data_IF_122514333658
#
_entry.id   IF_122514333658
#
_cell.length_a   1.000
_cell.length_b   1.000
_cell.length_c   1.000
_cell.angle_alpha   90.00
_cell.angle_beta   90.00
_cell.angle_gamma   90.00
#
_symmetry.space_group_name_H-M   'P 1'
#
loop_
_entity.id
_entity.type
_entity.pdbx_description
1 polymer ?
#
# COMPACT_ATOMS: atom_id res chain seq x y z
N UNK A 1 8.40 -8.57 8.38
CA UNK A 1 8.35 -7.05 8.54
C UNK A 1 7.73 -7.31 10.03
N UNK A 2 6.52 -7.63 10.05
CA UNK A 2 5.57 -8.17 10.99
C UNK A 2 6.80 -8.93 12.24
N UNK A 3 7.02 -9.59 12.55
CA UNK A 3 8.07 -10.09 13.63
C UNK A 3 8.50 -9.34 13.89
N UNK A 4 9.46 -8.14 13.53
CA UNK A 4 10.32 -7.53 14.02
C UNK A 4 9.82 -6.05 14.44
N UNK A 5 8.90 -6.05 14.25
CA UNK A 5 7.93 -4.62 14.77
C UNK A 5 6.96 -5.38 15.85
N UNK A 6 6.55 -6.31 15.75
CA UNK A 6 5.44 -7.11 16.98
C UNK A 6 6.63 -7.23 18.42
N UNK A 7 7.99 -7.83 18.32
CA UNK A 7 9.07 -7.87 19.02
C UNK A 7 9.73 -6.07 19.98
N UNK A 8 9.24 -4.95 18.49
CA UNK A 8 9.59 -3.64 19.32
C UNK A 8 8.07 -3.20 19.97
N UNK A 9 6.99 -3.53 19.39
CA UNK A 9 5.80 -3.39 20.58
C UNK A 9 5.39 -3.87 21.35
N UNK A 10 5.85 -5.07 21.73
CA UNK A 10 5.57 -5.82 22.73
C UNK A 10 6.60 -5.26 24.01
N UNK A 11 7.72 -4.67 23.35
CA UNK A 11 8.55 -4.04 24.73
C UNK A 11 7.95 -3.12 25.16
N UNK A 12 6.93 -2.35 24.83
CA UNK A 12 5.74 -1.00 25.47
C UNK A 12 5.77 -1.27 27.00
N UNK A 13 6.04 -0.55 27.76
CA UNK A 13 5.65 -0.63 28.94
C UNK A 13 4.15 -0.39 28.74
N UNK A 14 2.96 -1.91 29.28
CA UNK A 14 1.87 -1.65 29.23
C UNK A 14 1.38 -2.17 27.79
N UNK A 15 1.58 -2.78 26.83
CA UNK A 15 1.07 -3.83 25.79
C UNK A 15 1.84 -5.05 26.32
N UNK A 16 0.26 -5.93 26.72
CA UNK A 16 0.64 -7.17 26.80
C UNK A 16 0.80 -8.03 26.16
N UNK A 17 -0.10 -8.45 25.01
CA UNK A 17 -0.22 -9.10 23.77
C UNK A 17 0.02 -8.49 22.63
N UNK A 18 0.49 -8.78 21.37
CA UNK A 18 0.52 -8.56 20.09
C UNK A 18 0.19 -9.54 19.24
N UNK A 19 -0.74 -9.53 17.98
CA UNK A 19 -0.76 -10.59 17.31
C UNK A 19 -0.37 -10.00 15.98
N UNK A 20 -0.47 -10.48 14.66
CA UNK A 20 -0.75 -10.07 13.25
C UNK A 20 -1.47 -11.13 12.35
N UNK A 21 -2.64 -10.71 12.07
CA UNK A 21 -3.38 -11.67 11.21
C UNK A 21 -3.69 -11.25 9.90
N UNK A 22 -3.99 -12.31 9.26
CA UNK A 22 -3.66 -12.03 7.31
C UNK A 22 -5.49 -11.75 6.92
N UNK A 23 -5.58 -10.77 6.41
CA UNK A 23 -6.49 -10.01 6.01
C UNK A 23 -7.74 -10.69 5.41
N UNK A 24 -7.18 -11.77 4.71
CA UNK A 24 -7.64 -12.52 3.75
C UNK A 24 -8.57 -13.79 4.62
N UNK A 25 -7.94 -14.57 5.45
CA UNK A 25 -8.74 -15.70 6.12
C UNK A 25 -8.62 -15.28 7.45
N UNK A 26 -8.26 -14.61 8.50
CA UNK A 26 -8.12 -14.07 9.43
C UNK A 26 -6.53 -15.07 10.22
N UNK A 27 -6.13 -15.80 9.83
CA UNK A 27 -5.43 -16.68 10.37
C UNK A 27 -4.01 -15.80 10.84
N UNK A 28 -3.43 -16.68 11.86
CA UNK A 28 -2.06 -16.23 12.82
C UNK A 28 -1.17 -15.80 12.07
N UNK A 29 -0.29 -14.98 11.33
CA UNK A 29 1.16 -15.06 10.92
C UNK A 29 1.99 -14.73 11.66
N UNK A 30 2.10 -13.92 13.41
CA UNK A 30 3.01 -13.83 13.83
C UNK A 30 2.31 -13.35 15.33
N UNK A 31 2.77 -13.45 16.54
CA UNK A 31 2.41 -13.55 17.73
C UNK A 31 3.48 -13.28 19.50
N UNK A 32 3.54 -12.52 19.61
CA UNK A 32 4.19 -11.93 20.58
C UNK A 32 3.99 -11.50 21.73
N UNK A 33 4.21 -12.22 23.38
CA UNK A 33 4.17 -11.44 24.36
C UNK A 33 2.48 -12.61 25.07
N UNK A 34 1.94 -12.37 26.21
CA UNK A 34 1.13 -13.23 26.40
C UNK A 34 -0.26 -12.65 25.77
N UNK A 35 -0.40 -13.59 24.99
CA UNK A 35 -2.06 -13.60 24.14
C UNK A 35 -3.20 -13.98 24.84
N UNK A 36 -4.12 -13.27 25.12
CA UNK A 36 -5.33 -13.46 25.36
C UNK A 36 -6.26 -13.99 24.25
N UNK A 37 -6.53 -15.65 24.16
CA UNK A 37 -7.28 -15.94 22.96
C UNK A 37 -8.10 -15.32 22.42
N UNK A 38 -8.87 -14.34 22.66
CA UNK A 38 -9.61 -13.40 21.69
C UNK A 38 -8.88 -12.11 21.30
N UNK A 39 -7.95 -11.82 21.45
CA UNK A 39 -7.44 -10.96 21.01
C UNK A 39 -7.25 -11.47 19.25
N UNK A 40 -7.20 -13.03 18.44
CA UNK A 40 -7.48 -13.04 17.47
C UNK A 40 -8.31 -12.84 16.43
N UNK A 41 -9.51 -13.26 17.37
CA UNK A 41 -10.78 -12.85 17.10
C UNK A 41 -11.27 -11.76 16.77
N UNK A 42 -11.15 -10.42 18.12
CA UNK A 42 -11.05 -8.90 17.97
C UNK A 42 -10.35 -8.38 16.61
N UNK A 43 -8.91 -9.06 16.42
CA UNK A 43 -8.19 -8.21 15.64
C UNK A 43 -8.29 -8.28 14.21
N UNK A 44 -8.90 -9.56 13.62
CA UNK A 44 -9.35 -10.27 12.37
C UNK A 44 -10.61 -9.82 12.30
N UNK A 45 -11.88 -9.88 13.04
CA UNK A 45 -12.96 -9.55 13.02
C UNK A 45 -13.35 -7.82 12.71
N UNK A 46 -12.71 -6.70 13.53
CA UNK A 46 -12.18 -5.64 13.35
C UNK A 46 -11.25 -5.13 12.58
N UNK A 47 -10.47 -6.01 12.25
CA UNK A 47 -9.34 -5.31 11.11
C UNK A 47 -10.60 -5.07 9.46
N UNK A 48 -10.86 -6.54 9.43
CA UNK A 48 -12.09 -6.82 8.65
C UNK A 48 -12.71 -6.18 8.03
N UNK A 49 -13.77 -5.49 9.54
CA UNK A 49 -14.72 -4.71 9.48
C UNK A 49 -14.16 -2.96 9.29
N UNK A 50 -13.17 -3.02 9.97
CA UNK A 50 -12.64 -1.75 10.14
C UNK A 50 -12.04 -0.94 8.17
N UNK A 51 -12.16 -2.09 7.08
CA UNK A 51 -11.98 -1.85 6.23
C UNK A 51 -13.09 -1.59 5.19
N UNK A 52 -14.38 -2.58 5.91
CA UNK A 52 -15.55 -2.23 4.77
C UNK A 52 -16.28 -0.82 5.55
N UNK A 53 -15.70 -0.38 6.48
CA UNK A 53 -16.62 0.42 7.02
C UNK A 53 -15.89 1.82 6.64
N UNK A 54 -14.61 1.79 7.14
CA UNK A 54 -13.90 2.95 6.09
C UNK A 54 -14.26 3.13 4.15
N UNK A 55 -14.14 2.23 3.88
CA UNK A 55 -14.55 2.24 2.51
C UNK A 55 -16.18 3.02 2.16
N UNK A 56 -16.74 2.17 2.86
CA UNK A 56 -18.15 2.56 2.89
C UNK A 56 -18.31 4.25 3.36
N UNK A 57 -17.80 4.83 4.28
CA UNK A 57 -17.45 6.37 4.72
C UNK A 57 -16.75 7.19 3.90
N UNK A 58 -15.80 6.63 2.93
CA UNK A 58 -14.94 7.18 2.06
C UNK A 58 -13.59 7.55 2.56
N UNK A 59 -13.18 7.27 4.07
CA UNK A 59 -12.23 7.77 4.83
C UNK A 59 -10.98 6.95 4.24
N UNK A 60 -9.78 7.95 3.51
CA UNK A 60 -8.41 7.30 3.32
C UNK A 60 -7.84 7.13 4.59
N UNK A 61 -6.62 6.51 4.36
CA UNK A 61 -6.01 6.69 4.99
C UNK A 61 -5.86 6.24 6.60
N UNK A 62 -6.96 5.40 7.25
CA UNK A 62 -6.95 4.97 8.58
C UNK A 62 -5.65 3.91 8.90
N UNK A 63 -5.41 4.17 9.86
CA UNK A 63 -3.94 3.70 10.57
C UNK A 63 -4.20 2.93 11.43
N UNK A 64 -5.29 2.72 12.49
CA UNK A 64 -5.39 2.12 13.08
C UNK A 64 -7.02 2.70 14.20
N UNK A 65 -7.56 1.33 14.68
CA UNK A 65 -8.35 1.47 15.56
C UNK A 65 -8.13 0.93 17.00
N UNK A 66 -9.07 1.96 17.96
CA UNK A 66 -8.91 1.29 19.64
C UNK A 66 -10.40 1.32 19.69
N UNK A 67 -10.79 0.35 20.74
CA UNK A 67 -11.53 -0.95 21.27
C UNK A 67 -11.25 -0.87 22.85
N UNK A 68 -12.39 0.11 23.54
CA UNK A 68 -12.58 -0.35 24.99
C UNK A 68 -13.61 -0.93 25.32
N UNK A 69 -13.50 -2.01 26.50
CA UNK A 69 -14.60 -2.60 26.88
C UNK A 69 -14.28 -2.92 28.61
N UNK A 70 -14.86 -2.10 29.13
CA UNK A 70 -14.33 -1.96 30.98
C UNK A 70 -12.96 -2.59 30.93
N UNK A 71 -12.06 -3.32 31.59
CA UNK A 71 -10.97 -3.34 31.93
C UNK A 71 -9.87 -3.93 30.49
N UNK A 72 -10.88 -3.80 29.65
CA UNK A 72 -10.19 -4.07 27.93
C UNK A 72 -9.50 -3.68 27.36
N UNK A 73 -8.35 -3.29 26.79
CA UNK A 73 -8.13 -2.42 25.98
C UNK A 73 -7.21 -2.89 24.54
N UNK A 74 -7.95 -2.57 23.45
CA UNK A 74 -7.31 -3.28 22.48
C UNK A 74 -6.59 -2.30 21.30
N UNK A 75 -5.93 -2.26 20.70
CA UNK A 75 -5.96 -1.16 19.52
C UNK A 75 -4.94 -2.04 18.58
N UNK A 76 -5.93 -1.85 17.29
CA UNK A 76 -5.87 -2.65 15.86
C UNK A 76 -4.97 -1.59 14.68
N UNK A 77 -4.12 -2.26 14.71
CA UNK A 77 -3.19 -1.67 13.30
C UNK A 77 -3.63 -1.65 11.78
N UNK A 78 -3.71 -0.99 10.94
CA UNK A 78 -4.09 -1.50 9.44
C UNK A 78 -2.84 -1.35 9.01
N UNK A 79 -2.19 -2.78 8.48
CA UNK A 79 -0.82 -2.50 7.60
C UNK A 79 -1.13 -2.61 6.33
N UNK A 80 -0.01 -2.60 5.84
CA UNK A 80 0.44 -3.52 4.49
C UNK A 80 0.32 -4.86 4.46
N UNK A 81 -0.66 -5.83 4.03
CA UNK A 81 -0.08 -7.17 4.47
C UNK A 81 -1.14 -7.62 5.61
N UNK A 82 -1.69 -7.10 6.56
CA UNK A 82 -2.49 -7.62 7.50
C UNK A 82 -2.87 -6.58 8.71
N UNK A 83 -3.47 -7.39 9.38
CA UNK A 83 -3.67 -6.54 10.85
C UNK A 83 -3.04 -6.82 12.21
N UNK A 84 -2.47 -5.94 12.71
CA UNK A 84 -1.60 -5.97 13.89
C UNK A 84 -2.94 -5.78 14.92
N UNK A 85 -3.25 -6.74 16.16
CA UNK A 85 -3.75 -6.30 17.15
C UNK A 85 -2.84 -6.54 18.38
N UNK A 86 -2.83 -4.95 19.40
CA UNK A 86 -2.39 -5.20 20.76
C UNK A 86 -3.18 -5.15 21.90
N UNK A 87 -3.07 -5.80 22.65
CA UNK A 87 -3.67 -5.79 23.98
C UNK A 87 -3.06 -4.94 25.01
N UNK A 88 -3.64 -3.63 25.57
CA UNK A 88 -3.10 -2.66 26.57
C UNK A 88 -3.39 -3.05 28.02
N UNK A 89 -2.85 -3.16 29.11
CA UNK A 89 -2.86 -3.20 30.66
C UNK A 89 -3.81 -2.25 30.76
N UNK A 90 -4.99 -2.25 31.55
CA UNK A 90 -6.18 -1.65 32.02
C UNK A 90 -5.40 0.11 32.19
N UNK A 91 -4.01 -0.28 32.99
CA UNK A 91 -3.96 1.04 33.73
C UNK A 91 -3.24 2.22 32.30
N UNK A 92 -2.90 1.75 31.57
CA UNK A 92 -2.40 2.68 31.00
C UNK A 92 -3.31 3.59 29.26
N UNK A 93 -2.60 4.43 29.82
CA UNK A 93 -3.50 5.34 28.64
C UNK A 93 -3.06 5.18 27.03
N UNK A 94 -4.08 4.96 26.31
CA UNK A 94 -4.20 4.45 24.66
C UNK A 94 -3.19 5.75 23.59
N UNK A 95 -3.07 7.06 24.71
CA UNK A 95 -2.46 8.22 23.85
C UNK A 95 -0.93 7.87 23.85
N UNK A 96 -0.63 7.56 25.11
CA UNK A 96 0.55 7.19 25.64
C UNK A 96 1.11 6.21 25.13
N UNK A 97 0.85 5.14 24.54
CA UNK A 97 0.83 3.85 23.37
C UNK A 97 1.01 3.71 21.98
N UNK A 98 -0.36 4.75 21.36
CA UNK A 98 -0.27 4.58 20.23
C UNK A 98 0.93 5.79 19.98
N UNK A 99 1.20 6.81 20.61
CA UNK A 99 2.47 7.42 20.43
C UNK A 99 4.00 6.58 20.73
N UNK A 100 4.09 6.08 21.53
CA UNK A 100 4.97 4.87 21.14
C UNK A 100 5.31 4.09 20.54
N UNK A 101 4.42 3.59 19.76
CA UNK A 101 3.93 2.77 18.52
C UNK A 101 4.43 3.65 17.49
N UNK A 102 3.49 4.44 17.22
CA UNK A 102 4.04 5.26 15.94
C UNK A 102 5.24 5.82 16.19
N UNK A 103 6.22 6.19 17.15
CA UNK A 103 7.38 6.15 17.39
C UNK A 103 8.31 5.59 16.69
N UNK A 104 7.84 4.03 17.55
CA UNK A 104 8.85 3.03 16.23
C UNK A 104 8.38 2.66 14.93
N UNK A 105 7.30 3.45 14.29
CA UNK A 105 7.52 3.52 12.59
C UNK A 105 8.02 4.17 12.68
N UNK A 106 8.45 5.63 13.07
CA UNK A 106 8.98 6.62 12.76
C UNK A 106 10.65 6.84 13.05
N UNK A 107 10.96 5.72 14.12
CA UNK A 107 12.32 5.29 14.55
C UNK A 107 12.62 4.29 13.63
N UNK A 108 11.83 3.75 13.29
CA UNK A 108 11.97 2.31 12.40
C UNK A 108 12.48 3.45 10.75
N UNK A 109 11.52 4.36 10.48
CA UNK A 109 11.86 4.98 9.03
C UNK A 109 13.34 5.84 9.41
N UNK A 110 13.75 6.00 10.30
CA UNK A 110 14.83 7.15 10.83
C UNK A 110 16.06 6.00 10.97
N UNK A 111 15.82 5.29 11.30
CA UNK A 111 17.35 3.83 11.73
C UNK A 111 17.13 3.40 10.41
N UNK A 112 15.99 3.54 9.52
CA UNK A 112 16.22 3.01 7.78
C UNK A 112 17.27 3.91 7.20
N UNK A 113 16.83 5.08 7.73
CA UNK A 113 17.41 6.36 7.24
C UNK A 113 19.28 6.61 7.64
N UNK A 114 19.07 6.27 8.61
CA UNK A 114 20.73 6.33 9.36
C UNK A 114 21.64 5.36 8.92
N UNK A 115 20.58 4.22 9.03
CA UNK A 115 21.76 2.87 8.20
C UNK A 115 21.87 3.24 6.85
N UNK A 116 21.02 4.14 5.75
CA UNK A 116 21.00 4.35 4.54
C UNK A 116 21.77 5.10 4.24
N UNK A 117 22.87 5.74 5.45
CA UNK A 117 24.13 6.78 5.15
C UNK A 117 25.57 5.67 5.56
N UNK A 118 25.68 4.89 5.88
CA UNK A 118 26.62 4.00 5.88
C UNK A 118 26.52 2.80 4.60
N UNK A 119 25.57 2.63 4.20
CA UNK A 119 25.58 1.37 2.81
C UNK A 119 25.61 2.25 1.38
N UNK A 120 26.17 3.17 1.42
CA UNK A 120 26.46 4.18 0.20
C UNK A 120 26.96 3.35 -1.27
N UNK A 121 26.44 2.78 -1.20
CA UNK A 121 26.50 1.67 -2.64
C UNK A 121 25.32 1.00 -3.26
N UNK A 122 24.47 1.53 -3.07
CA UNK A 122 23.18 0.76 -4.24
C UNK A 122 21.99 1.25 -3.91
N UNK A 123 21.60 2.26 -4.83
CA UNK A 123 20.40 2.83 -4.89
C UNK A 123 18.84 2.36 -4.74
N UNK A 124 18.51 2.99 -3.19
CA UNK A 124 17.10 2.40 -2.93
C UNK A 124 16.15 4.14 -3.31
N UNK A 125 15.04 3.60 -4.02
CA UNK A 125 14.18 4.35 -4.50
C UNK A 125 13.31 5.53 -3.37
N UNK A 126 12.90 6.04 -3.24
CA UNK A 126 12.71 6.98 -2.20
C UNK A 126 11.18 6.92 -2.47
N UNK A 127 10.32 7.22 -1.28
CA UNK A 127 8.77 6.83 -1.15
C UNK A 127 7.69 6.98 -2.38
N UNK A 128 8.11 8.33 -2.97
CA UNK A 128 7.50 8.43 -3.71
C UNK A 128 8.25 7.82 -5.37
N UNK A 129 9.24 7.11 -5.50
CA UNK A 129 9.31 6.63 -6.53
C UNK A 129 9.31 5.24 -6.21
N UNK A 130 8.77 4.80 -5.18
CA UNK A 130 8.22 2.86 -4.88
C UNK A 130 6.50 3.41 -5.67
N UNK A 131 5.90 4.54 -4.76
CA UNK A 131 4.51 4.60 -5.35
C UNK A 131 4.45 4.79 -6.66
N UNK A 132 4.96 5.57 -7.65
CA UNK A 132 5.20 5.88 -9.05
C UNK A 132 5.44 4.17 -9.32
N UNK A 133 6.30 3.25 -9.14
CA UNK A 133 7.15 2.09 -9.64
C UNK A 133 5.59 1.12 -9.22
N UNK A 134 5.04 1.49 -8.36
CA UNK A 134 3.46 0.76 -8.33
C UNK A 134 1.77 0.87 -9.25
N UNK A 135 2.36 2.41 -9.46
CA UNK A 135 1.41 2.87 -10.49
C UNK A 135 1.97 1.96 -11.93
N UNK A 136 2.96 2.50 -12.43
CA UNK A 136 3.54 1.70 -13.30
C UNK A 136 3.50 0.83 -13.64
N UNK A 137 3.54 -0.33 -12.36
CA UNK A 137 2.90 -1.72 -12.71
C UNK A 137 1.53 -2.18 -13.08
N UNK A 138 0.67 -1.32 -12.53
CA UNK A 138 -0.75 -1.47 -12.93
C UNK A 138 -0.97 -0.81 -13.98
N UNK A 139 -0.22 0.19 -14.79
CA UNK A 139 -0.48 0.56 -16.20
C UNK A 139 0.28 -0.58 -17.15
N UNK A 140 1.35 -1.15 -16.90
CA UNK A 140 1.44 -2.38 -17.68
C UNK A 140 0.80 -3.89 -17.65
N UNK A 141 0.22 -3.93 -16.22
CA UNK A 141 -0.99 -4.58 -16.08
C UNK A 141 -2.16 -4.39 -17.12
N UNK A 142 -2.59 -3.45 -17.22
CA UNK A 142 -3.97 -2.91 -17.85
C UNK A 142 -3.35 -3.02 -19.33
N UNK A 143 -2.12 -2.35 -19.74
CA UNK A 143 -1.41 -2.65 -21.12
C UNK A 143 -1.43 -4.13 -21.61
N UNK A 144 -0.80 -5.12 -20.74
CA UNK A 144 -0.94 -6.49 -21.37
C UNK A 144 -2.54 -7.23 -21.14
N UNK A 145 -3.06 -6.63 -20.26
CA UNK A 145 -4.91 -7.18 -20.62
C UNK A 145 -5.55 -6.86 -21.98
N UNK A 146 -4.70 -5.54 -22.36
CA UNK A 146 -5.98 -4.91 -23.24
C UNK A 146 -5.00 -5.08 -24.45
N UNK A 147 -3.61 -5.59 -24.67
CA UNK A 147 -2.96 -6.16 -25.85
C UNK A 147 -3.17 -7.50 -26.13
N UNK A 148 -3.48 -7.96 -25.31
CA UNK A 148 -4.37 -9.51 -25.37
C UNK A 148 -2.41 -10.39 -26.13
N UNK A 149 -1.75 -10.07 -25.43
CA UNK A 149 -0.25 -10.29 -25.69
C UNK A 149 -0.06 -10.17 -27.44
N UNK A 150 -0.61 -8.42 -28.20
CA UNK A 150 -0.44 -8.08 -29.41
C UNK A 150 0.73 -7.55 -29.34
N UNK A 151 0.26 -6.53 -30.03
CA UNK A 151 0.90 -4.82 -30.59
C UNK A 151 1.07 -3.87 -29.25
N UNK A 152 1.50 -3.52 -28.41
CA UNK A 152 1.36 -2.70 -27.11
C UNK A 152 1.91 -1.17 -27.48
N UNK A 153 2.47 -0.76 -29.06
CA UNK A 153 2.92 0.27 -29.64
C UNK A 153 1.46 1.48 -29.20
N UNK A 154 0.26 1.31 -29.74
CA UNK A 154 -1.17 2.34 -29.53
C UNK A 154 -1.09 2.66 -28.10
N UNK A 155 -1.17 1.57 -27.14
CA UNK A 155 -1.18 1.45 -25.91
C UNK A 155 -0.59 2.37 -25.38
N UNK A 156 0.92 2.31 -25.38
CA UNK A 156 2.11 2.96 -24.72
C UNK A 156 1.84 4.18 -25.72
N UNK A 157 1.49 4.47 -26.68
CA UNK A 157 1.36 6.04 -27.39
C UNK A 157 0.41 6.78 -26.30
N UNK A 158 -1.15 5.89 -26.17
CA UNK A 158 -1.55 7.12 -24.93
C UNK A 158 -0.75 6.90 -23.91
N UNK A 159 -0.14 6.67 -23.03
CA UNK A 159 0.52 6.82 -21.86
C UNK A 159 1.61 7.80 -22.23
N UNK A 160 2.11 7.79 -23.15
CA UNK A 160 3.36 9.05 -23.67
C UNK A 160 2.45 10.42 -23.89
N UNK A 161 1.17 10.42 -24.91
CA UNK A 161 0.69 11.26 -24.79
C UNK A 161 0.24 12.24 -23.58
N UNK A 162 -0.27 10.93 -22.05
CA UNK A 162 -1.29 11.70 -21.60
C UNK A 162 -0.56 12.44 -20.16
N UNK A 163 1.21 11.90 -19.82
CA UNK A 163 1.95 12.03 -19.17
C UNK A 163 2.93 13.65 -19.81
N UNK A 164 2.04 13.88 -21.07
CA UNK A 164 3.16 14.77 -21.32
C UNK A 164 2.18 15.98 -21.59
N UNK A 165 0.54 15.92 -21.24
CA UNK A 165 -0.22 16.74 -21.05
C UNK A 165 -0.16 17.92 -20.14
N UNK A 166 0.84 17.82 -19.11
CA UNK A 166 1.12 19.18 -18.18
C UNK A 166 2.53 18.92 -17.95
N UNK A 167 3.43 20.10 -17.59
CA UNK A 167 4.28 19.96 -16.99
C UNK A 167 5.17 18.82 -16.07
N UNK A 168 4.14 18.64 -15.22
CA UNK A 168 4.15 17.58 -13.78
C UNK A 168 4.22 16.15 -14.61
N UNK A 169 3.72 15.93 -15.38
CA UNK A 169 3.90 14.52 -16.34
C UNK A 169 4.66 14.42 -17.07
N UNK A 170 5.69 15.56 -17.30
CA UNK A 170 6.60 15.36 -18.74
C UNK A 170 7.74 14.91 -17.33
N UNK A 171 7.87 16.08 -16.21
CA UNK A 171 8.87 15.24 -15.21
C UNK A 171 8.73 14.24 -14.80
N UNK A 172 7.36 13.20 -14.56
CA UNK A 172 7.42 12.32 -14.24
C UNK A 172 8.25 11.29 -15.67
N UNK A 173 7.29 11.48 -16.81
CA UNK A 173 7.87 10.32 -17.91
C UNK A 173 9.18 10.43 -18.89
N UNK A 174 10.17 11.48 -17.68
CA UNK A 174 11.38 11.62 -18.40
C UNK A 174 12.09 10.43 -17.67
N UNK A 175 12.18 10.27 -16.38
CA UNK A 175 12.39 8.96 -15.68
C UNK A 175 12.06 7.65 -15.76
N UNK A 176 11.22 7.30 -17.25
CA UNK A 176 10.60 6.22 -17.67
C UNK A 176 11.60 5.89 -18.94
N UNK A 177 11.71 4.39 -18.50
CA UNK A 177 12.02 3.48 -20.11
C UNK A 177 11.05 2.85 -20.40
N UNK A 178 11.35 2.93 -21.74
CA UNK A 178 10.43 2.03 -22.76
C UNK A 178 11.19 0.85 -23.51
N UNK A 179 11.10 -0.13 -22.87
CA UNK A 179 12.13 -1.23 -23.60
C UNK A 179 11.35 -2.45 -23.88
N UNK A 180 11.02 -2.93 -25.37
CA UNK A 180 10.44 -3.91 -25.71
C UNK A 180 8.84 -3.58 -25.05
N UNK A 181 8.35 -2.09 -25.34
CA UNK A 181 6.73 -1.89 -24.97
C UNK A 181 6.64 -1.90 -23.60
N UNK A 182 7.39 -2.47 -22.55
CA UNK A 182 7.03 -1.96 -20.95
C UNK A 182 7.46 -0.91 -20.83
N UNK A 183 6.62 -0.35 -20.04
CA UNK A 183 7.62 0.89 -19.12
C UNK A 183 8.08 0.11 -18.16
N UNK A 184 9.12 1.33 -17.43
CA UNK A 184 10.17 0.94 -16.07
C UNK A 184 10.30 2.41 -15.89
N UNK A 185 10.56 2.36 -14.78
CA UNK A 185 10.89 3.67 -14.03
C UNK A 185 12.34 3.58 -13.54
N UNK A 186 13.03 4.51 -14.00
CA UNK A 186 14.69 4.60 -13.53
C UNK A 186 15.42 5.84 -13.24
N UNK A 187 15.86 5.74 -11.72
CA UNK A 187 16.45 7.04 -11.20
C UNK A 187 15.60 7.54 -10.28
N UNK A 188 15.68 8.24 -10.36
CA UNK A 188 14.68 9.91 -9.20
C UNK A 188 14.15 10.66 -9.40
N UNK A 189 12.86 10.46 -8.89
CA UNK A 189 11.68 11.68 -9.22
C UNK A 189 12.39 13.06 -8.89
N UNK A 190 12.17 13.95 -9.35
CA UNK A 190 11.85 15.24 -9.06
C UNK A 190 11.66 15.41 -7.66
N UNK A 191 12.05 16.16 -6.29
CA UNK A 191 11.59 16.36 -5.62
C UNK A 191 10.42 17.10 -5.38
N UNK A 192 9.78 18.18 -5.94
CA UNK A 192 8.69 18.77 -5.63
C UNK A 192 7.29 17.88 -6.61
N UNK A 193 7.79 16.91 -7.17
CA UNK A 193 6.72 15.76 -7.74
C UNK A 193 6.23 15.33 -6.19
N UNK A 194 4.92 14.87 -6.08
CA UNK A 194 3.87 14.43 -4.86
C UNK A 194 3.50 13.46 -5.10
N UNK A 195 3.10 12.43 -4.53
CA UNK A 195 2.02 11.20 -4.84
C UNK A 195 0.71 11.77 -5.33
N UNK A 196 0.50 12.97 -4.98
CA UNK A 196 -1.07 13.71 -5.68
C UNK A 196 -0.92 13.56 -6.91
N UNK A 197 0.39 14.48 -7.34
CA UNK A 197 0.51 14.56 -8.67
C UNK A 197 0.63 13.11 -9.37
N UNK A 198 1.66 11.95 -8.91
CA UNK A 198 1.69 10.71 -9.45
C UNK A 198 0.33 10.08 -9.80
N UNK A 199 -1.02 10.60 -8.21
CA UNK A 199 -1.97 9.90 -8.77
C UNK A 199 -2.95 10.34 -9.61
N UNK A 200 -2.60 11.74 -9.69
CA UNK A 200 -3.48 12.07 -10.72
C UNK A 200 -2.97 12.14 -12.21
N UNK A 201 -2.04 11.98 -12.29
CA UNK A 201 -1.61 11.57 -13.99
C UNK A 201 -1.69 10.26 -14.41
N UNK A 202 -1.77 9.75 -13.35
CA UNK A 202 -1.61 8.09 -13.50
C UNK A 202 -3.32 7.66 -13.40
N UNK A 203 -3.97 8.29 -13.04
CA UNK A 203 -5.45 8.19 -13.13
C UNK A 203 -5.97 8.76 -14.15
N UNK A 204 -5.57 9.55 -15.44
CA UNK A 204 -5.86 10.12 -16.60
C UNK A 204 -5.18 9.18 -17.87
N UNK A 205 -4.10 8.94 -17.18
CA UNK A 205 -3.68 7.73 -18.48
C UNK A 205 -4.84 5.97 -18.20
N UNK A 206 -4.80 5.90 -16.77
CA UNK A 206 -5.99 4.93 -16.20
C UNK A 206 -7.14 4.75 -17.65
N UNK A 207 -7.84 5.89 -17.04
CA UNK A 207 -9.38 6.16 -17.82
C UNK A 207 -8.86 6.10 -18.82
N UNK A 208 -7.95 7.16 -19.75
CA UNK A 208 -7.96 6.78 -21.65
C UNK A 208 -7.14 5.20 -21.49
N UNK A 209 -6.49 4.66 -21.04
CA UNK A 209 -6.69 3.50 -21.34
C UNK A 209 -7.93 2.64 -21.54
N UNK A 210 -8.48 2.67 -20.56
CA UNK A 210 -9.89 2.13 -20.33
C UNK A 210 -11.07 3.05 -21.43
N UNK A 211 -10.83 3.89 -21.22
CA UNK A 211 -11.86 4.36 -22.83
C UNK A 211 -11.25 4.04 -23.82
N UNK A 212 -10.20 3.69 -24.34
CA UNK A 212 -9.62 3.10 -25.42
C UNK A 212 -9.86 1.63 -25.59
N UNK A 213 -10.18 0.82 -24.41
CA UNK A 213 -10.41 -0.02 -24.08
C UNK A 213 -11.69 -0.88 -24.93
N UNK A 214 -12.92 0.36 -24.01
CA UNK A 214 -14.23 0.03 -24.31
C UNK A 214 -14.52 0.52 -25.79
N UNK A 215 -13.47 1.26 -26.58
CA UNK A 215 -13.71 1.38 -27.81
C UNK A 215 -13.12 0.24 -28.90
N UNK A 216 -12.69 -0.51 -28.26
CA UNK A 216 -11.79 -1.80 -29.21
C UNK A 216 -12.94 -2.94 -29.16
N UNK A 217 -13.32 -3.17 -27.07
CA UNK A 217 -13.83 -4.47 -27.20
C UNK A 217 -15.61 -4.42 -26.49
N UNK A 218 -15.89 -2.74 -26.56
CA UNK A 218 -16.78 -2.89 -25.60
C UNK A 218 -17.22 -2.90 -24.11
N UNK A 219 -18.25 -2.49 -23.52
CA UNK A 219 -17.65 -1.68 -22.33
C UNK A 219 -18.10 -3.12 -21.62
N UNK A 220 -18.99 -3.91 -21.73
CA UNK A 220 -18.45 -5.52 -20.94
C UNK A 220 -17.31 -5.75 -20.90
N UNK A 221 -16.66 -6.21 -21.62
CA UNK A 221 -15.55 -7.11 -21.86
C UNK A 221 -14.45 -6.08 -21.18
N UNK A 222 -14.61 -4.84 -21.58
CA UNK A 222 -13.36 -4.03 -20.81
C UNK A 222 -13.29 -3.91 -19.48
N UNK A 223 -14.88 -4.28 -19.42
CA UNK A 223 -14.30 -4.09 -17.43
C UNK A 223 -14.11 -5.87 -17.17
N UNK A 224 -14.55 -6.43 -17.98
CA UNK A 224 -14.34 -8.06 -17.33
C UNK A 224 -12.54 -7.83 -17.65
N UNK A 225 -12.05 -7.39 -18.41
CA UNK A 225 -10.39 -7.48 -18.41
C UNK A 225 -9.58 -6.65 -17.30
N UNK A 226 -10.55 -5.24 -17.05
CA UNK A 226 -9.79 -4.44 -15.68
C UNK A 226 -10.24 -5.22 -14.73
N UNK A 227 -11.21 -5.94 -14.28
CA UNK A 227 -11.15 -7.40 -13.02
C UNK A 227 -10.20 -7.86 -12.96
N UNK A 228 -10.01 -8.86 -14.09
CA UNK A 228 -8.63 -9.61 -14.56
C UNK A 228 -7.01 -8.73 -14.69
N UNK A 229 -7.16 -7.81 -14.26
CA UNK A 229 -5.73 -7.16 -13.40
C UNK A 229 -5.96 -6.67 -12.72
N UNK A 230 -7.06 -6.10 -11.85
CA UNK A 230 -7.33 -6.19 -10.45
C UNK A 230 -6.90 -7.67 -9.46
N UNK A 231 -7.45 -8.92 -9.99
CA UNK A 231 -7.03 -10.15 -9.24
C UNK A 231 -5.64 -10.54 -9.30
N UNK A 232 -4.63 -10.17 -10.78
CA UNK A 232 -3.12 -10.13 -10.74
C UNK A 232 -2.79 -9.18 -9.80
N UNK A 233 -3.47 -7.92 -9.37
CA UNK A 233 -2.69 -7.31 -8.02
C UNK A 233 -2.81 -8.05 -6.95
N UNK A 234 -4.27 -8.72 -6.53
CA UNK A 234 -4.41 -8.89 -5.27
C UNK A 234 -3.93 -10.57 -5.45
N UNK A 235 -3.04 -11.36 -6.10
CA UNK A 235 -2.23 -12.30 -5.98
C UNK A 235 -0.33 -11.79 -5.84
N UNK A 236 -0.12 -12.04 -4.48
CA UNK A 236 1.32 -12.18 -4.20
C UNK A 236 1.78 -13.36 -5.12
N UNK A 237 3.00 -13.11 -5.52
CA UNK A 237 3.98 -13.77 -6.07
C UNK A 237 5.55 -13.94 -5.09
#
# INVERSE_FOLDING_TARGET
>A
MFESFLKKVITIDGVTGCIAVNPQDGSIMVQEGDINPSLEDITAFFGSGFDVVSSSLEVKGLKFSYLEKENQKFIILVKEGGYIGCELSATVLFETIIEKILGIEKADIEIKEAEKVSISATSELSQESRFLKSKIRQINLLIDEFSEGADRTQWIGIVKEKFSENEIGKKIISTFRFDDNVMSFEGSLDPEVKEEDISTVSKLVTDSLCRKAVGIFGAIEAKKKVHNVIEKLGIPK
#
